data_IF_445285342012
#
_entry.id   IF_445285342012
#
_cell.length_a   1.000
_cell.length_b   1.000
_cell.length_c   1.000
_cell.angle_alpha   90.00
_cell.angle_beta   90.00
_cell.angle_gamma   90.00
#
_symmetry.space_group_name_H-M   'P 1'
#
loop_
_entity.id
_entity.type
_entity.pdbx_description
1 polymer ?
#
# COMPACT_ATOMS: atom_id res chain seq x y z
N UNK A 1 54.96 -6.95 -17.28
CA UNK A 1 54.48 -5.67 -16.85
C UNK A 1 52.38 -6.02 -16.49
N UNK A 2 52.00 -6.46 -15.87
CA UNK A 2 50.30 -6.98 -16.14
C UNK A 2 49.74 -5.44 -16.14
N UNK A 3 48.98 -5.15 -17.49
CA UNK A 3 48.52 -4.18 -17.43
C UNK A 3 46.92 -4.34 -16.95
N UNK A 4 46.38 -3.84 -15.65
CA UNK A 4 45.25 -4.07 -14.73
C UNK A 4 43.98 -3.02 -15.30
N UNK A 5 43.32 -3.49 -16.21
CA UNK A 5 42.36 -2.54 -16.85
C UNK A 5 41.31 -1.76 -15.69
N UNK A 6 41.24 -0.64 -15.18
CA UNK A 6 40.43 -0.21 -14.42
C UNK A 6 38.91 -0.64 -14.84
N UNK A 7 38.26 -1.20 -13.81
CA UNK A 7 36.78 -1.68 -13.83
C UNK A 7 36.01 -0.17 -14.38
N UNK A 8 35.07 -0.18 -15.55
CA UNK A 8 34.29 1.06 -15.43
C UNK A 8 33.42 1.47 -14.22
N UNK A 9 33.66 2.98 -14.12
CA UNK A 9 32.72 2.93 -13.35
C UNK A 9 31.38 2.94 -12.89
N UNK A 10 31.05 2.44 -11.65
CA UNK A 10 29.99 1.85 -11.27
C UNK A 10 29.06 3.12 -11.24
N UNK A 11 27.94 2.83 -12.43
CA UNK A 11 27.04 4.18 -12.63
C UNK A 11 26.42 3.71 -11.22
N UNK A 12 26.13 5.05 -10.21
CA UNK A 12 25.55 5.08 -9.10
C UNK A 12 23.96 5.19 -9.60
N UNK A 13 23.34 3.87 -8.81
CA UNK A 13 21.84 4.05 -9.89
C UNK A 13 21.47 5.57 -8.84
N UNK A 14 21.32 6.72 -9.67
CA UNK A 14 20.40 7.58 -9.62
C UNK A 14 19.27 7.80 -8.38
N UNK A 15 19.40 7.57 -6.82
CA UNK A 15 18.32 7.06 -6.02
C UNK A 15 17.31 7.65 -6.22
N UNK A 16 16.25 6.61 -6.39
CA UNK A 16 15.05 7.12 -6.82
C UNK A 16 14.33 7.80 -5.86
N UNK A 17 13.67 8.90 -6.13
CA UNK A 17 13.01 9.41 -5.30
C UNK A 17 12.08 8.42 -4.43
N UNK A 18 11.53 8.65 -3.43
CA UNK A 18 10.55 7.45 -2.16
C UNK A 18 9.41 7.94 -2.99
N UNK A 19 8.67 6.65 -3.53
CA UNK A 19 7.06 7.04 -3.62
C UNK A 19 6.14 6.64 -2.65
N UNK A 20 5.33 7.29 -2.69
CA UNK A 20 4.11 7.69 -1.70
C UNK A 20 3.14 7.25 -2.52
N UNK A 21 2.33 6.58 -1.66
CA UNK A 21 0.71 5.38 -1.92
C UNK A 21 0.05 6.53 -0.18
N UNK A 22 -1.36 6.09 -1.13
CA UNK A 22 -2.76 6.17 0.20
C UNK A 22 -2.93 4.97 0.19
N UNK A 23 -3.18 4.45 1.57
CA UNK A 23 -3.76 3.34 2.16
C UNK A 23 -5.26 4.47 2.45
N UNK A 24 -5.77 3.54 2.09
CA UNK A 24 -7.93 3.58 1.95
C UNK A 24 -8.70 2.63 2.61
N UNK A 25 -8.91 2.90 4.67
CA UNK A 25 -9.70 2.23 5.06
C UNK A 25 -10.88 2.16 4.22
N UNK A 26 -11.18 0.55 3.95
CA UNK A 26 -12.30 -0.05 3.60
C UNK A 26 -13.36 -0.56 4.57
N UNK A 27 -13.33 -0.35 5.62
CA UNK A 27 -13.56 -1.08 7.24
C UNK A 27 -14.79 0.04 7.81
N UNK A 28 -15.13 -0.03 8.41
CA UNK A 28 -16.11 0.81 9.47
C UNK A 28 -17.43 1.75 8.60
N UNK A 29 -17.98 2.74 9.85
CA UNK A 29 -19.31 3.14 9.10
C UNK A 29 -19.18 4.44 8.09
N UNK A 30 -17.64 4.74 8.19
CA UNK A 30 -17.18 5.57 7.32
C UNK A 30 -16.39 5.48 5.74
N UNK A 31 -15.83 4.35 5.48
CA UNK A 31 -16.03 3.63 4.73
C UNK A 31 -17.15 3.00 3.71
N UNK A 32 -17.67 4.09 3.11
CA UNK A 32 -18.64 4.13 1.81
C UNK A 32 -18.32 4.01 0.57
N UNK A 33 -18.33 3.69 -0.59
CA UNK A 33 -18.35 3.43 -1.55
C UNK A 33 -18.03 4.92 -2.53
N UNK A 34 -19.01 6.08 -2.22
CA UNK A 34 -18.38 6.94 -2.19
C UNK A 34 -17.47 8.18 -1.60
N UNK A 35 -16.91 7.94 -0.13
CA UNK A 35 -15.76 8.25 0.13
C UNK A 35 -14.52 7.86 -0.14
N UNK A 36 -14.41 6.03 -0.19
CA UNK A 36 -13.11 5.34 -0.81
C UNK A 36 -13.21 6.21 -2.89
N UNK A 37 -13.85 6.73 -3.25
CA UNK A 37 -14.17 6.98 -4.85
C UNK A 37 -13.63 8.57 -4.52
N UNK A 38 -14.00 9.12 -3.47
CA UNK A 38 -13.30 10.66 -3.22
C UNK A 38 -11.94 10.56 -2.86
N UNK A 39 -11.90 9.78 -1.73
CA UNK A 39 -10.02 9.41 -1.79
C UNK A 39 -9.47 8.78 -2.78
N UNK A 40 -9.23 8.37 -3.71
CA UNK A 40 -8.89 7.83 -4.59
C UNK A 40 -8.87 8.98 -5.65
N UNK A 41 -9.65 9.79 -6.31
CA UNK A 41 -9.50 10.88 -6.65
C UNK A 41 -8.55 12.14 -6.56
N UNK A 42 -8.56 11.99 -4.83
CA UNK A 42 -7.86 12.87 -4.25
C UNK A 42 -6.37 12.51 -3.84
N UNK A 43 -6.31 11.27 -3.95
CA UNK A 43 -4.88 10.97 -3.87
C UNK A 43 -4.35 11.12 -5.49
N UNK A 44 -4.84 10.62 -6.59
CA UNK A 44 -4.74 11.11 -7.84
C UNK A 44 -3.92 12.51 -8.15
N UNK A 45 -5.18 13.60 -7.83
CA UNK A 45 -4.93 14.77 -7.92
C UNK A 45 -3.53 15.23 -7.08
N UNK A 46 -3.29 14.65 -6.10
CA UNK A 46 -2.19 14.70 -5.20
C UNK A 46 -0.65 14.17 -5.59
N UNK A 47 -0.58 13.61 -6.71
CA UNK A 47 0.63 12.61 -7.11
C UNK A 47 0.69 11.39 -6.08
N UNK A 48 -0.10 11.29 -5.47
CA UNK A 48 0.15 9.90 -4.77
C UNK A 48 0.42 8.73 -6.17
N UNK A 49 1.39 7.72 -5.72
CA UNK A 49 1.76 6.48 -6.84
C UNK A 49 0.80 5.72 -6.61
N UNK A 50 -0.36 5.27 -5.92
CA UNK A 50 -1.06 4.18 -5.76
C UNK A 50 -2.25 4.17 -4.56
N UNK A 51 -2.88 3.59 -4.60
CA UNK A 51 -3.95 3.15 -3.71
C UNK A 51 -3.65 1.77 -2.85
N UNK A 52 -4.33 2.00 -1.94
CA UNK A 52 -3.82 0.60 -1.47
C UNK A 52 -4.67 0.06 -0.03
N UNK A 53 -6.16 -1.11 -0.18
CA UNK A 53 -7.04 -1.21 1.00
C UNK A 53 -7.15 -2.33 1.67
N UNK A 54 -7.67 -2.40 2.50
CA UNK A 54 -7.43 -4.25 3.74
C UNK A 54 -8.95 -4.50 2.95
N UNK A 55 -8.56 -6.19 3.08
CA UNK A 55 -9.46 -7.04 3.21
C UNK A 55 -9.78 -7.57 4.38
N UNK A 56 -11.06 -7.71 4.31
CA UNK A 56 -11.52 -8.47 5.63
C UNK A 56 -12.64 -9.07 4.58
N UNK A 57 -12.20 -10.14 4.47
CA UNK A 57 -13.17 -11.49 3.89
C UNK A 57 -14.11 -11.61 5.31
N UNK A 58 -15.51 -11.16 5.36
CA UNK A 58 -16.64 -11.29 5.94
C UNK A 58 -17.09 -12.46 5.91
N UNK A 59 -17.58 -13.87 7.07
CA UNK A 59 -18.31 -15.17 6.70
C UNK A 59 -19.62 -14.37 6.04
N UNK A 60 -20.04 -15.07 5.02
CA UNK A 60 -21.56 -14.56 4.14
C UNK A 60 -22.51 -15.17 5.05
N UNK A 61 -22.19 -16.25 6.39
CA UNK A 61 -22.80 -16.51 7.49
C UNK A 61 -22.68 -16.28 8.74
N UNK A 62 -23.34 -16.24 9.82
CA UNK A 62 -23.23 -16.07 11.24
C UNK A 62 -22.32 -17.29 11.70
N UNK A 63 -21.11 -17.53 11.37
CA UNK A 63 -19.95 -18.52 11.84
C UNK A 63 -20.25 -18.92 13.49
N UNK A 64 -21.29 -19.80 13.78
CA UNK A 64 -21.42 -19.76 15.52
C UNK A 64 -20.08 -20.40 15.98
N UNK A 65 -19.02 -19.93 16.57
CA UNK A 65 -17.74 -20.21 16.43
C UNK A 65 -16.75 -19.86 16.27
N UNK A 66 -16.52 -19.24 15.36
CA UNK A 66 -15.29 -18.27 15.23
C UNK A 66 -14.78 -17.07 15.87
N UNK A 67 -13.97 -17.40 16.60
CA UNK A 67 -12.73 -16.79 16.98
C UNK A 67 -12.54 -15.63 16.76
N UNK A 68 -13.13 -14.38 17.11
CA UNK A 68 -13.12 -13.38 16.73
C UNK A 68 -10.91 -12.98 17.09
N UNK A 69 -9.56 -13.01 16.72
CA UNK A 69 -9.04 -12.48 17.82
C UNK A 69 -9.22 -11.05 17.85
N UNK A 70 -9.81 -10.93 19.38
CA UNK A 70 -9.73 -9.47 20.40
C UNK A 70 -8.47 -8.94 19.97
N UNK A 71 -8.13 -7.60 19.86
CA UNK A 71 -6.71 -7.01 19.53
C UNK A 71 -6.30 -7.02 21.26
N UNK A 72 -6.79 -7.32 22.27
CA UNK A 72 -6.42 -6.98 23.36
C UNK A 72 -6.19 -8.68 24.09
N UNK A 73 -6.04 -9.84 23.59
CA UNK A 73 -5.07 -10.77 24.41
C UNK A 73 -3.64 -10.72 24.35
#
# INVERSE_FOLDING_TARGET
MSDTAAAPPHVRPRRAALRFGLYIANAGPRATPATIRTLGAEAERRGFHGCWTNEHPMPVRRVVGYPWPTKHQ
#
